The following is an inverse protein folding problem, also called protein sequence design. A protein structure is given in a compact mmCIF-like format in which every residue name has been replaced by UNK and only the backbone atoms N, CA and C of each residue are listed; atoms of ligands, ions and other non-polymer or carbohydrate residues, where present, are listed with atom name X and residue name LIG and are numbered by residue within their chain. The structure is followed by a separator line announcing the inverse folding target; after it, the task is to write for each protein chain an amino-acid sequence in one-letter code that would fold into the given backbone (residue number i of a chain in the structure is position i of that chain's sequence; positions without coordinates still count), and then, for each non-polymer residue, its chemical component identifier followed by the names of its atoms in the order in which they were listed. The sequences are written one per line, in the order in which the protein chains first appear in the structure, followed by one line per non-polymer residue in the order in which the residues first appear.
data_IF_298072553130
#
_entry.id   IF_298072553130
#
_cell.length_a   1.000
_cell.length_b   1.000
_cell.length_c   1.000
_cell.angle_alpha   90.00
_cell.angle_beta   90.00
_cell.angle_gamma   90.00
#
_symmetry.space_group_name_H-M   'P 1'
#
loop_
_entity.id
_entity.type
_entity.pdbx_description
1 polymer ?
2 polymer ?
3 water ?
#
# COMPACT_ATOMS: atom_id res chain seq x y z
N UNK A 8 9.06 11.23 15.53
CA UNK A 8 9.52 9.95 15.03
C UNK A 8 8.85 9.64 13.68
N UNK A 9 7.60 10.10 13.50
CA UNK A 9 6.91 9.83 12.23
C UNK A 9 7.14 10.96 11.23
N UNK A 10 7.33 10.61 9.97
CA UNK A 10 7.41 11.65 8.93
C UNK A 10 6.04 12.14 8.55
N UNK A 11 5.94 13.29 7.89
CA UNK A 11 4.68 13.65 7.26
C UNK A 11 4.30 12.59 6.24
N UNK A 12 3.02 12.33 6.08
CA UNK A 12 2.59 11.28 5.15
C UNK A 12 2.84 11.68 3.71
N UNK A 13 2.85 10.72 2.78
CA UNK A 13 3.06 11.07 1.36
C UNK A 13 1.97 11.98 0.82
N UNK A 14 2.35 12.83 -0.15
CA UNK A 14 1.35 13.67 -0.79
C UNK A 14 0.35 12.82 -1.56
N UNK A 15 -0.90 13.31 -1.65
CA UNK A 15 -1.95 12.54 -2.30
C UNK A 15 -2.63 13.30 -3.44
N UNK A 16 -2.13 14.47 -3.83
CA UNK A 16 -2.66 15.17 -4.98
C UNK A 16 -1.52 15.84 -5.73
N UNK A 17 -1.75 16.06 -7.02
CA UNK A 17 -0.80 16.76 -7.88
C UNK A 17 -1.55 17.91 -8.55
N UNK A 18 -1.33 19.16 -8.11
CA UNK A 18 -2.18 20.26 -8.57
C UNK A 18 -1.98 20.64 -10.03
N UNK A 19 -0.76 20.52 -10.56
CA UNK A 19 -0.51 20.91 -11.94
C UNK A 19 -0.83 19.79 -12.92
N UNK A 20 -1.40 18.72 -12.46
CA UNK A 20 -1.57 17.60 -13.36
C UNK A 20 -2.93 17.65 -14.03
N UNK A 21 -2.99 17.49 -15.35
CA UNK A 21 -4.28 17.33 -16.01
C UNK A 21 -5.03 16.12 -15.48
N UNK A 22 -6.34 16.26 -15.37
CA UNK A 22 -7.16 15.11 -15.05
C UNK A 22 -7.27 14.20 -16.27
N UNK A 23 -6.99 12.92 -16.07
CA UNK A 23 -7.04 11.91 -17.13
C UNK A 23 -7.58 10.65 -16.48
N UNK A 24 -8.88 10.40 -16.68
CA UNK A 24 -9.49 9.16 -16.20
C UNK A 24 -9.39 8.09 -17.28
N UNK A 25 -9.13 6.84 -16.87
CA UNK A 25 -9.04 5.73 -17.80
C UNK A 25 -9.72 4.51 -17.20
N UNK A 26 -10.08 3.56 -18.07
CA UNK A 26 -10.62 2.31 -17.56
C UNK A 26 -9.62 1.58 -16.68
N UNK A 27 -8.33 1.63 -17.04
CA UNK A 27 -7.34 0.95 -16.21
C UNK A 27 -7.25 1.59 -14.84
N UNK A 28 -7.30 2.92 -14.76
CA UNK A 28 -7.25 3.56 -13.46
C UNK A 28 -8.52 3.30 -12.65
N UNK A 29 -9.69 3.24 -13.32
CA UNK A 29 -10.92 2.86 -12.60
C UNK A 29 -10.82 1.44 -12.09
N UNK A 30 -10.22 0.56 -12.88
CA UNK A 30 -10.02 -0.81 -12.43
C UNK A 30 -9.08 -0.87 -11.23
N UNK A 31 -8.01 -0.09 -11.24
CA UNK A 31 -7.10 -0.10 -10.10
C UNK A 31 -7.78 0.36 -8.83
N UNK A 32 -8.66 1.35 -8.92
CA UNK A 32 -9.36 1.82 -7.71
C UNK A 32 -10.48 0.86 -7.29
N UNK A 33 -11.33 0.46 -8.22
CA UNK A 33 -12.59 -0.17 -7.87
C UNK A 33 -12.55 -1.69 -7.89
N UNK A 34 -11.54 -2.29 -8.53
CA UNK A 34 -11.31 -3.72 -8.45
C UNK A 34 -10.10 -4.04 -7.59
N UNK A 35 -8.93 -3.52 -7.95
CA UNK A 35 -7.70 -3.91 -7.26
C UNK A 35 -7.69 -3.37 -5.84
N UNK A 36 -7.72 -2.04 -5.69
CA UNK A 36 -7.65 -1.47 -4.35
C UNK A 36 -8.83 -1.90 -3.50
N UNK A 37 -10.04 -1.90 -4.06
CA UNK A 37 -11.22 -2.29 -3.28
C UNK A 37 -11.10 -3.72 -2.76
N UNK A 38 -10.64 -4.65 -3.61
CA UNK A 38 -10.50 -6.04 -3.18
C UNK A 38 -9.56 -6.16 -1.99
N UNK A 39 -8.42 -5.46 -2.03
CA UNK A 39 -7.49 -5.58 -0.93
C UNK A 39 -8.01 -4.84 0.30
N UNK A 40 -8.63 -3.68 0.10
CA UNK A 40 -9.11 -2.84 1.21
C UNK A 40 -10.12 -3.57 2.07
N UNK A 41 -11.01 -4.34 1.46
CA UNK A 41 -12.07 -5.02 2.18
C UNK A 41 -11.62 -6.35 2.78
N UNK A 42 -10.41 -6.77 2.50
CA UNK A 42 -9.92 -8.07 2.94
C UNK A 42 -9.64 -8.04 4.45
N UNK A 43 -9.84 -9.19 5.08
CA UNK A 43 -9.59 -9.32 6.52
C UNK A 43 -8.15 -9.01 6.92
N UNK A 44 -7.19 -9.02 5.98
CA UNK A 44 -5.81 -8.70 6.31
C UNK A 44 -5.44 -7.25 5.99
N UNK A 45 -6.41 -6.41 5.60
CA UNK A 45 -6.06 -5.08 5.10
C UNK A 45 -5.61 -4.13 6.20
N UNK A 46 -6.11 -4.30 7.42
CA UNK A 46 -6.03 -3.18 8.36
C UNK A 46 -4.60 -2.73 8.69
N UNK A 47 -3.58 -3.59 8.76
CA UNK A 47 -2.22 -3.07 9.04
C UNK A 47 -1.68 -2.18 7.94
N UNK A 48 -2.31 -2.18 6.77
CA UNK A 48 -1.83 -1.50 5.58
C UNK A 48 -2.71 -0.34 5.18
N UNK A 49 -3.76 -0.03 5.94
CA UNK A 49 -4.70 0.99 5.51
C UNK A 49 -4.29 2.42 5.85
N UNK A 50 -3.21 2.61 6.60
CA UNK A 50 -2.76 3.94 7.02
C UNK A 50 -1.25 3.88 7.16
N UNK A 51 -0.57 5.01 7.18
CA UNK A 51 0.87 4.99 7.41
C UNK A 51 1.22 4.30 8.72
N UNK A 52 2.40 3.64 8.73
CA UNK A 52 2.90 3.03 9.95
C UNK A 52 3.15 4.14 10.97
N UNK A 53 2.52 4.04 12.15
CA UNK A 53 2.68 5.03 13.20
C UNK A 53 3.73 4.46 14.15
N UNK A 54 4.98 4.84 13.93
CA UNK A 54 6.07 4.30 14.71
C UNK A 54 6.03 4.78 16.14
N UNK A 55 5.41 5.94 16.39
CA UNK A 55 5.28 6.41 17.77
C UNK A 55 4.29 5.55 18.54
N UNK A 56 3.10 5.33 17.96
CA UNK A 56 2.09 4.54 18.65
C UNK A 56 2.51 3.09 18.80
N UNK A 57 3.25 2.55 17.82
CA UNK A 57 3.64 1.15 17.79
C UNK A 57 5.00 0.87 18.42
N UNK A 58 5.72 1.92 18.86
CA UNK A 58 7.03 1.81 19.50
C UNK A 58 8.06 1.15 18.59
N UNK A 59 8.20 1.68 17.37
CA UNK A 59 9.10 1.15 16.35
C UNK A 59 10.12 2.22 15.96
N UNK A 60 11.15 2.44 16.79
CA UNK A 60 12.05 3.59 16.55
C UNK A 60 12.91 3.47 15.31
N UNK A 61 13.12 2.25 14.79
CA UNK A 61 13.93 2.03 13.61
C UNK A 61 13.14 1.94 12.31
N UNK A 62 11.81 1.94 12.37
CA UNK A 62 11.04 1.70 11.13
C UNK A 62 11.42 2.68 10.03
N UNK A 63 11.44 3.98 10.34
CA UNK A 63 11.72 4.96 9.31
C UNK A 63 13.21 5.20 9.11
N UNK A 64 14.05 4.53 9.88
CA UNK A 64 15.47 4.43 9.52
C UNK A 64 15.67 3.37 8.44
N UNK A 65 14.87 2.31 8.47
CA UNK A 65 15.00 1.23 7.49
C UNK A 65 14.19 1.52 6.24
N UNK A 66 13.00 2.11 6.40
CA UNK A 66 12.07 2.34 5.30
C UNK A 66 12.20 3.80 4.88
N UNK A 67 12.82 4.01 3.72
CA UNK A 67 13.04 5.37 3.22
C UNK A 67 11.93 5.88 2.32
N UNK A 68 11.08 5.00 1.77
CA UNK A 68 9.97 5.38 0.89
C UNK A 68 8.70 4.78 1.47
N UNK A 69 8.10 5.42 2.48
CA UNK A 69 6.88 4.87 3.08
C UNK A 69 5.71 4.85 2.09
N UNK A 70 4.86 3.83 2.24
CA UNK A 70 3.69 3.72 1.39
C UNK A 70 2.66 2.84 2.07
N UNK A 71 1.39 3.18 1.87
CA UNK A 71 0.30 2.43 2.49
C UNK A 71 -0.91 2.52 1.57
N UNK A 72 -1.90 1.68 1.83
CA UNK A 72 -3.08 1.62 0.95
C UNK A 72 -3.95 2.86 1.08
N UNK A 73 -3.94 3.54 2.23
CA UNK A 73 -4.71 4.77 2.35
C UNK A 73 -4.17 5.84 1.42
N UNK A 74 -2.85 5.95 1.35
CA UNK A 74 -2.21 6.87 0.42
C UNK A 74 -2.56 6.52 -1.02
N UNK A 75 -2.49 5.23 -1.38
CA UNK A 75 -2.81 4.82 -2.75
C UNK A 75 -4.27 5.12 -3.08
N UNK A 76 -5.17 4.83 -2.15
CA UNK A 76 -6.60 5.11 -2.36
C UNK A 76 -6.84 6.59 -2.60
N UNK A 77 -6.24 7.44 -1.78
CA UNK A 77 -6.41 8.88 -1.96
C UNK A 77 -5.78 9.35 -3.26
N UNK A 78 -4.60 8.83 -3.62
CA UNK A 78 -3.99 9.18 -4.90
C UNK A 78 -4.90 8.81 -6.07
N UNK A 79 -5.49 7.62 -6.05
CA UNK A 79 -6.42 7.25 -7.13
C UNK A 79 -7.66 8.13 -7.15
N UNK A 80 -8.21 8.42 -5.98
CA UNK A 80 -9.40 9.27 -5.93
C UNK A 80 -9.11 10.66 -6.44
N UNK A 81 -7.88 11.14 -6.25
CA UNK A 81 -7.49 12.48 -6.67
C UNK A 81 -6.84 12.49 -8.05
N UNK A 82 -6.80 11.34 -8.74
CA UNK A 82 -6.26 11.23 -10.10
C UNK A 82 -4.78 11.63 -10.14
N UNK A 83 -4.05 11.26 -9.08
CA UNK A 83 -2.64 11.58 -8.93
C UNK A 83 -1.76 10.85 -9.95
N UNK A 84 -2.16 9.65 -10.35
CA UNK A 84 -1.33 8.82 -11.22
C UNK A 84 -1.62 9.09 -12.68
N UNK A 85 -0.56 9.18 -13.50
CA UNK A 85 -0.75 9.35 -14.94
C UNK A 85 -1.19 8.06 -15.62
N UNK A 86 -0.85 6.91 -15.05
CA UNK A 86 -1.13 5.64 -15.70
C UNK A 86 -1.11 4.54 -14.64
N UNK A 87 -1.44 3.33 -15.10
CA UNK A 87 -1.55 2.19 -14.20
C UNK A 87 -0.21 1.82 -13.60
N UNK A 88 0.87 1.91 -14.38
CA UNK A 88 2.19 1.52 -13.89
C UNK A 88 2.56 2.29 -12.63
N UNK A 89 2.27 3.58 -12.59
CA UNK A 89 2.65 4.39 -11.45
C UNK A 89 1.93 3.93 -10.21
N UNK A 90 0.67 3.53 -10.37
CA UNK A 90 -0.09 3.03 -9.22
C UNK A 90 0.42 1.66 -8.78
N UNK A 91 0.68 0.77 -9.73
CA UNK A 91 1.23 -0.55 -9.42
C UNK A 91 2.57 -0.40 -8.69
N UNK A 92 3.37 0.59 -9.09
CA UNK A 92 4.64 0.86 -8.41
C UNK A 92 4.44 1.15 -6.92
N UNK A 93 3.41 1.94 -6.57
CA UNK A 93 3.15 2.23 -5.16
C UNK A 93 2.70 1.00 -4.40
N UNK A 94 1.86 0.15 -5.00
CA UNK A 94 1.52 -1.10 -4.31
C UNK A 94 2.77 -1.93 -4.07
N UNK A 95 3.65 -2.03 -5.08
CA UNK A 95 4.87 -2.83 -4.90
C UNK A 95 5.74 -2.23 -3.80
N UNK A 96 5.81 -0.91 -3.72
CA UNK A 96 6.61 -0.29 -2.66
C UNK A 96 6.07 -0.65 -1.29
N UNK A 97 4.75 -0.63 -1.15
CA UNK A 97 4.13 -1.00 0.12
C UNK A 97 4.51 -2.41 0.53
N UNK A 98 4.38 -3.36 -0.40
CA UNK A 98 4.75 -4.73 -0.09
C UNK A 98 6.23 -4.85 0.21
N UNK A 99 7.09 -4.23 -0.60
CA UNK A 99 8.53 -4.25 -0.39
C UNK A 99 8.88 -3.77 1.00
N UNK A 100 8.29 -2.66 1.45
CA UNK A 100 8.60 -2.15 2.80
C UNK A 100 8.31 -3.21 3.85
N UNK A 101 7.19 -3.91 3.72
CA UNK A 101 6.82 -4.92 4.69
C UNK A 101 7.85 -6.04 4.72
N UNK A 102 8.29 -6.48 3.56
CA UNK A 102 9.19 -7.61 3.46
C UNK A 102 10.63 -7.26 3.83
N UNK A 103 11.01 -5.97 3.77
CA UNK A 103 12.36 -5.58 4.16
C UNK A 103 12.44 -5.30 5.66
N UNK A 104 11.38 -4.77 6.25
CA UNK A 104 11.43 -4.41 7.66
C UNK A 104 11.13 -5.61 8.55
N UNK A 105 10.09 -6.36 8.23
CA UNK A 105 9.62 -7.43 9.12
C UNK A 105 10.33 -8.75 8.86
N UNK A 106 10.58 -9.50 9.93
CA UNK A 106 11.24 -10.80 9.80
C UNK A 106 10.36 -11.75 8.97
N UNK A 107 10.94 -12.48 8.02
CA UNK A 107 10.19 -13.52 7.31
C UNK A 107 9.45 -14.42 8.30
N UNK A 108 8.18 -14.71 7.99
CA UNK A 108 7.36 -15.54 8.86
C UNK A 108 6.54 -14.82 9.91
N UNK A 109 6.81 -13.53 10.17
CA UNK A 109 6.00 -12.77 11.11
C UNK A 109 4.57 -12.65 10.59
N UNK A 110 3.63 -12.43 11.52
CA UNK A 110 2.22 -12.37 11.14
C UNK A 110 1.97 -11.37 10.04
N UNK A 111 2.57 -10.17 10.14
CA UNK A 111 2.26 -9.17 9.13
C UNK A 111 2.81 -9.59 7.78
N UNK A 112 3.89 -10.38 7.76
CA UNK A 112 4.44 -10.85 6.50
C UNK A 112 3.54 -11.90 5.86
N UNK A 113 2.98 -12.81 6.68
CA UNK A 113 2.01 -13.77 6.14
C UNK A 113 0.79 -13.05 5.59
N UNK A 114 0.37 -11.98 6.25
CA UNK A 114 -0.74 -11.17 5.74
C UNK A 114 -0.37 -10.49 4.41
N UNK A 115 0.80 -9.86 4.36
CA UNK A 115 1.26 -9.21 3.13
C UNK A 115 1.32 -10.20 1.98
N UNK A 116 1.82 -11.42 2.25
CA UNK A 116 1.93 -12.43 1.20
C UNK A 116 0.57 -12.73 0.60
N UNK A 117 -0.43 -12.92 1.46
CA UNK A 117 -1.76 -13.21 0.96
C UNK A 117 -2.33 -12.05 0.16
N UNK A 118 -2.15 -10.81 0.67
CA UNK A 118 -2.66 -9.65 -0.06
C UNK A 118 -1.95 -9.49 -1.39
N UNK A 119 -0.64 -9.73 -1.43
CA UNK A 119 0.10 -9.61 -2.68
C UNK A 119 -0.37 -10.64 -3.70
N UNK A 120 -0.64 -11.88 -3.25
CA UNK A 120 -1.18 -12.87 -4.17
C UNK A 120 -2.48 -12.38 -4.80
N UNK A 121 -3.37 -11.79 -4.00
CA UNK A 121 -4.63 -11.30 -4.53
C UNK A 121 -4.39 -10.12 -5.48
N UNK A 122 -3.45 -9.25 -5.11
CA UNK A 122 -3.11 -8.11 -5.95
C UNK A 122 -2.66 -8.57 -7.33
N UNK A 123 -1.78 -9.55 -7.37
CA UNK A 123 -1.22 -10.02 -8.63
C UNK A 123 -2.27 -10.72 -9.47
N UNK A 124 -3.20 -11.44 -8.82
CA UNK A 124 -4.31 -12.04 -9.56
C UNK A 124 -5.12 -10.96 -10.27
N UNK A 125 -5.41 -9.85 -9.57
CA UNK A 125 -6.22 -8.81 -10.19
C UNK A 125 -5.46 -8.03 -11.25
N UNK A 126 -4.16 -7.78 -11.03
CA UNK A 126 -3.36 -7.04 -11.99
C UNK A 126 -3.23 -7.83 -13.28
N UNK A 127 -3.20 -9.16 -13.18
CA UNK A 127 -3.13 -10.00 -14.38
C UNK A 127 -4.35 -9.85 -15.26
N UNK A 128 -5.45 -9.32 -14.72
CA UNK A 128 -6.69 -9.12 -15.45
C UNK A 128 -6.94 -7.65 -15.77
N UNK A 129 -5.91 -6.82 -15.68
CA UNK A 129 -6.05 -5.40 -16.00
C UNK A 129 -6.60 -5.24 -17.41
N UNK A 130 -7.67 -4.47 -17.60
CA UNK A 130 -8.24 -4.35 -18.95
C UNK A 130 -7.23 -3.72 -19.92
N UNK A 131 -7.30 -4.13 -21.18
CA UNK A 131 -6.45 -3.52 -22.19
C UNK A 131 -7.00 -2.18 -22.66
N UNK B 1 15.61 -5.40 15.63
CA UNK B 1 14.35 -4.96 16.20
C UNK B 1 13.40 -6.15 16.30
N UNK B 2 12.41 -6.07 17.19
CA UNK B 2 11.48 -7.21 17.38
C UNK B 2 10.26 -7.18 16.48
N UNK B 3 10.17 -6.24 15.54
CA UNK B 3 9.03 -6.20 14.64
C UNK B 3 7.72 -5.75 15.29
N UNK B 4 6.60 -6.20 14.72
CA UNK B 4 5.31 -5.68 15.08
C UNK B 4 4.43 -6.60 15.93
N UNK B 5 4.87 -7.84 16.07
CA UNK B 5 4.17 -8.81 16.92
C UNK B 5 2.94 -9.46 16.30
N UNK B 6 1.97 -9.80 17.16
CA UNK B 6 0.79 -10.56 16.73
C UNK B 6 -0.15 -9.71 15.92
N UNK B 7 -0.66 -10.30 14.85
CA UNK B 7 -1.70 -9.66 14.04
C UNK B 7 -2.79 -10.65 13.74
N UNK B 8 -4.02 -10.26 14.09
CA UNK B 8 -5.20 -11.06 13.84
C UNK B 8 -6.00 -10.47 12.70
N UNK B 9 -6.77 -11.30 11.99
CA UNK B 9 -7.64 -10.77 10.94
C UNK B 9 -8.66 -9.78 11.52
N UNK B 10 -9.02 -8.79 10.70
CA UNK B 10 -9.96 -7.77 11.10
C UNK B 10 -11.20 -7.83 10.24
N UNK B 11 -12.11 -6.75 10.46
#
# INVERSE_FOLDING_TARGET
QGPLGSSTNPPPPETSNPNKPKRQTNQLQYLLRVVLKTLWKHQFAWPFQQPVDAVKLNLPDYYKIIKTPMDMGTIKKRLENNYYWNAQECIQDFNTMFTNCYIYNKPGDDIVLMAEALEKLFLQKINELPTEEPEFPGRLERPHRD
HPGKGVKSPGX
#
